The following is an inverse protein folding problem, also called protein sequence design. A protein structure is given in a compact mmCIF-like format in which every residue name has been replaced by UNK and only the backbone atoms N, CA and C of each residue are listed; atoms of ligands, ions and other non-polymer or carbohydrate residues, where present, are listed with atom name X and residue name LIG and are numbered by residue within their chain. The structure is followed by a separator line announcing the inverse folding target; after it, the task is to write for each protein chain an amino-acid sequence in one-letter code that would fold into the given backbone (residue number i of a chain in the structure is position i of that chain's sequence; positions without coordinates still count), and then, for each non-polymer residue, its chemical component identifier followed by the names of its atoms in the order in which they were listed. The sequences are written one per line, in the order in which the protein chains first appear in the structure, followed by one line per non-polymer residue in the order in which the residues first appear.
data_IF_963349299541
#
_entry.id   IF_963349299541
#
_cell.length_a   1.000
_cell.length_b   1.000
_cell.length_c   1.000
_cell.angle_alpha   90.00
_cell.angle_beta   90.00
_cell.angle_gamma   90.00
#
_symmetry.space_group_name_H-M   'P 1'
#
loop_
_entity.id
_entity.type
_entity.pdbx_description
1 polymer ?
#
# COMPACT_ATOMS: atom_id res chain seq x y z
N UNK A 1 -31.18 31.28 -13.33
CA UNK A 1 -30.99 30.63 -12.37
C UNK A 1 -30.94 29.23 -12.26
N UNK A 2 -30.64 28.34 -13.32
CA UNK A 2 -30.98 26.98 -13.28
C UNK A 2 -29.78 26.24 -14.10
N UNK A 3 -29.08 26.73 -14.80
CA UNK A 3 -27.26 26.44 -15.29
C UNK A 3 -26.73 25.71 -14.46
N UNK A 4 -26.54 26.60 -13.50
CA UNK A 4 -25.05 25.93 -12.24
C UNK A 4 -25.71 23.97 -11.50
N UNK A 5 -26.49 24.07 -11.30
CA UNK A 5 -27.03 22.96 -11.12
C UNK A 5 -26.53 21.81 -12.12
N UNK A 6 -26.61 21.75 -12.94
CA UNK A 6 -26.97 20.64 -14.07
C UNK A 6 -25.54 20.51 -14.35
N UNK A 7 -24.38 21.31 -14.26
CA UNK A 7 -22.78 21.23 -14.28
C UNK A 7 -22.24 20.34 -13.31
N UNK A 8 -22.61 20.86 -12.23
CA UNK A 8 -22.49 19.87 -10.58
C UNK A 8 -22.57 18.56 -10.86
N UNK A 9 -23.87 18.05 -11.27
CA UNK A 9 -23.92 16.79 -11.57
C UNK A 9 -23.68 16.01 -12.60
N UNK A 10 -22.81 16.49 -13.60
CA UNK A 10 -22.08 16.15 -14.77
C UNK A 10 -20.50 16.14 -14.59
N UNK A 11 -20.42 16.78 -13.05
CA UNK A 11 -19.27 16.62 -12.60
C UNK A 11 -19.03 15.50 -12.11
N UNK A 12 -19.61 15.25 -10.78
CA UNK A 12 -19.79 14.14 -9.78
C UNK A 12 -20.21 12.96 -10.57
N UNK A 13 -20.65 12.70 -11.47
CA UNK A 13 -21.22 11.58 -12.46
C UNK A 13 -19.80 11.08 -13.56
N UNK A 14 -18.80 12.34 -13.73
CA UNK A 14 -17.62 12.04 -14.52
C UNK A 14 -16.61 11.39 -13.51
N UNK A 15 -16.74 11.91 -11.81
CA UNK A 15 -15.54 11.90 -11.37
C UNK A 15 -15.74 9.99 -10.82
N UNK A 16 -17.02 10.02 -10.48
CA UNK A 16 -17.65 8.26 -10.24
C UNK A 16 -17.23 7.13 -11.10
N UNK A 17 -17.28 7.28 -12.24
CA UNK A 17 -17.01 6.27 -13.45
C UNK A 17 -15.38 6.17 -13.60
N UNK A 18 -14.37 7.38 -13.36
CA UNK A 18 -13.23 7.34 -13.22
C UNK A 18 -12.96 6.50 -12.64
N UNK A 19 -12.59 6.03 -11.40
CA UNK A 19 -12.73 5.20 -10.21
C UNK A 19 -13.60 3.76 -10.39
N UNK A 20 -14.10 3.43 -11.38
CA UNK A 20 -14.78 2.13 -10.97
C UNK A 20 -14.25 0.71 -11.36
N UNK A 21 -12.59 1.09 -12.02
CA UNK A 21 -11.75 -0.30 -12.91
C UNK A 21 -10.40 -0.17 -12.22
N UNK A 22 -10.14 0.91 -11.00
CA UNK A 22 -8.80 0.67 -10.71
C UNK A 22 -8.61 -0.38 -9.64
N UNK A 23 -8.14 -0.88 -9.09
CA UNK A 23 -7.42 -2.44 -8.13
C UNK A 23 -7.01 -1.66 -7.28
N UNK A 24 -7.06 -1.53 -5.86
CA UNK A 24 -6.27 -0.90 -4.98
C UNK A 24 -6.35 -2.18 -3.78
N UNK A 25 -5.11 -2.21 -3.04
CA UNK A 25 -5.48 -3.12 -2.12
C UNK A 25 -4.35 -2.78 -0.97
N UNK A 26 -4.30 -4.05 0.02
CA UNK A 26 -3.59 -4.00 1.24
C UNK A 26 -2.26 -4.75 1.26
N UNK A 27 -1.44 -4.15 1.97
CA UNK A 27 -0.22 -5.41 2.05
C UNK A 27 -0.20 -5.99 3.51
N UNK A 28 -0.05 -7.14 3.36
CA UNK A 28 0.04 -8.15 4.36
C UNK A 28 1.02 -8.86 4.61
N UNK A 29 1.77 -8.54 5.40
CA UNK A 29 2.79 -9.61 5.72
C UNK A 29 3.01 -10.78 6.04
N UNK A 30 3.41 -11.76 5.75
CA UNK A 30 3.34 -12.98 6.48
C UNK A 30 5.10 -13.78 6.38
N UNK A 31 4.96 -14.31 7.93
CA UNK A 31 6.05 -14.77 8.94
C UNK A 31 6.18 -16.45 8.60
N UNK A 32 6.35 -17.31 7.62
CA UNK A 32 5.88 -18.65 8.28
C UNK A 32 6.26 -19.39 9.19
N UNK A 33 7.60 -18.68 9.96
CA UNK A 33 7.62 -19.55 11.29
C UNK A 33 6.94 -18.62 12.41
N UNK A 34 5.49 -17.83 12.29
CA UNK A 34 5.23 -17.30 13.75
C UNK A 34 3.78 -17.94 12.62
N UNK A 35 3.10 -18.97 12.39
CA UNK A 35 1.53 -19.18 11.87
C UNK A 35 0.35 -18.36 12.40
N UNK A 36 0.67 -17.15 13.35
CA UNK A 36 -0.36 -16.86 14.09
C UNK A 36 -0.54 -15.32 13.73
N UNK A 37 0.09 -14.87 12.90
CA UNK A 37 -0.20 -13.10 13.18
C UNK A 37 -0.01 -13.53 11.37
N UNK A 38 -0.61 -12.97 10.22
CA UNK A 38 -1.06 -11.70 9.11
C UNK A 38 -0.96 -10.49 9.54
N UNK A 39 0.11 -9.55 10.04
CA UNK A 39 0.36 -8.35 10.21
C UNK A 39 0.19 -7.24 9.54
N UNK A 40 -0.70 -6.04 9.53
CA UNK A 40 -0.81 -5.66 8.59
C UNK A 40 0.18 -4.51 8.48
N UNK A 41 0.63 -4.02 7.19
CA UNK A 41 2.01 -3.33 6.60
C UNK A 41 1.72 -1.88 7.06
N UNK A 42 2.50 -1.06 7.83
CA UNK A 42 2.33 0.67 8.34
C UNK A 42 3.43 1.18 8.29
N UNK A 43 3.61 2.22 8.16
CA UNK A 43 4.74 3.83 7.72
C UNK A 43 4.47 4.26 9.10
N UNK A 44 6.04 4.29 9.19
CA UNK A 44 6.77 5.10 10.58
C UNK A 44 6.67 6.66 10.38
N UNK A 45 7.07 7.58 10.90
CA UNK A 45 6.81 9.19 10.48
C UNK A 45 8.08 9.73 9.24
N UNK A 46 9.35 8.35 9.38
CA UNK A 46 10.60 8.22 8.27
C UNK A 46 9.82 7.42 6.84
N UNK A 47 8.41 7.20 6.69
CA UNK A 47 7.84 6.27 5.65
C UNK A 47 8.60 4.91 5.57
N UNK A 48 9.49 4.62 6.67
CA UNK A 48 9.55 2.98 6.93
C UNK A 48 8.63 2.22 7.01
N UNK A 49 8.49 1.03 6.50
CA UNK A 49 7.25 0.23 6.56
C UNK A 49 7.77 -0.95 8.06
N UNK A 50 6.69 -1.15 8.21
CA UNK A 50 6.98 -1.97 9.83
C UNK A 50 5.70 -2.53 9.68
N UNK A 51 5.96 -3.59 10.67
CA UNK A 51 4.75 -4.19 10.86
C UNK A 51 4.17 -3.58 12.33
N UNK A 52 2.60 -3.25 12.39
CA UNK A 52 2.42 -2.50 14.07
C UNK A 52 0.70 -2.55 14.20
N UNK A 53 0.10 -4.09 14.65
CA UNK A 53 -1.36 -4.11 14.87
C UNK A 53 -1.95 -3.21 15.23
N UNK A 54 -1.61 -1.56 15.74
CA UNK A 54 -2.05 -0.82 16.50
C UNK A 54 -2.30 0.65 15.87
N UNK A 55 -1.95 0.40 14.26
CA UNK A 55 -1.40 1.99 13.15
C UNK A 55 -2.65 1.54 11.92
N UNK A 56 -2.63 2.65 11.18
CA UNK A 56 -3.83 2.57 10.22
C UNK A 56 -2.77 1.63 9.56
N UNK A 57 -3.97 0.77 8.57
CA UNK A 57 -4.19 -0.14 7.38
C UNK A 57 -3.34 0.35 6.20
N UNK A 58 -2.20 0.44 5.59
CA UNK A 58 -1.53 1.43 4.17
C UNK A 58 -2.45 0.76 3.18
N UNK A 59 -3.23 1.79 2.04
CA UNK A 59 -3.95 1.24 0.56
C UNK A 59 -2.65 2.08 -0.22
N UNK A 60 -2.30 0.39 -0.96
CA UNK A 60 -1.49 0.37 -1.77
C UNK A 60 -2.16 0.50 -3.34
N UNK A 61 -1.67 0.96 -4.66
CA UNK A 61 -1.81 0.72 -6.07
C UNK A 61 -0.28 0.35 -6.97
N UNK A 62 -1.15 -0.99 -7.05
CA UNK A 62 0.48 -1.40 -8.28
C UNK A 62 0.17 -0.04 -9.71
N UNK A 63 1.22 0.40 -10.11
CA UNK A 63 0.70 0.93 -10.99
C UNK A 63 1.97 -0.01 -12.95
N UNK A 64 1.20 0.24 -14.20
CA UNK A 64 1.41 -0.18 -15.32
C UNK A 64 3.19 -0.09 -15.50
N UNK A 65 3.91 1.04 -14.82
CA UNK A 65 5.61 1.11 -14.75
C UNK A 65 5.81 0.28 -14.02
N UNK A 66 5.18 -0.68 -12.65
CA UNK A 66 5.82 -1.23 -11.84
C UNK A 66 6.20 -0.56 -10.54
N UNK A 67 5.70 0.66 -10.47
CA UNK A 67 5.99 1.37 -8.77
C UNK A 67 4.21 0.83 -8.10
N UNK A 68 4.74 1.18 -6.78
CA UNK A 68 4.25 0.59 -5.81
C UNK A 68 3.31 1.93 -5.07
N UNK A 69 2.20 2.63 -5.75
CA UNK A 69 1.86 3.76 -4.30
C UNK A 69 1.21 3.73 -3.80
N UNK A 70 1.33 4.36 -2.26
CA UNK A 70 0.41 4.35 -1.16
C UNK A 70 -0.66 5.50 -1.64
N UNK A 71 -1.96 5.39 -1.07
CA UNK A 71 -2.99 6.49 -1.80
C UNK A 71 -3.36 7.92 -0.63
N UNK A 72 -2.93 7.50 0.82
CA UNK A 72 -3.19 8.46 1.67
C UNK A 72 -2.16 9.11 1.76
N UNK A 73 -1.09 8.83 1.75
CA UNK A 73 0.28 9.73 1.89
C UNK A 73 1.03 9.95 0.62
N UNK A 74 0.59 9.63 -0.40
CA UNK A 74 0.87 9.73 -2.42
C UNK A 74 2.46 9.55 -2.35
N UNK A 75 2.83 9.05 -1.55
CA UNK A 75 4.70 8.26 -1.73
C UNK A 75 4.42 7.12 -2.27
N UNK A 76 5.42 6.66 -2.86
CA UNK A 76 5.54 5.23 -3.58
C UNK A 76 6.69 4.47 -2.73
N UNK A 77 6.31 3.15 -2.87
CA UNK A 77 7.10 2.06 -2.01
C UNK A 77 8.45 1.93 -3.15
N UNK A 78 9.46 2.12 -2.05
CA UNK A 78 11.04 2.47 -2.68
C UNK A 78 11.77 0.97 -1.34
N UNK A 79 13.36 0.87 -1.80
CA UNK A 79 13.69 0.01 -1.02
C UNK A 79 15.13 0.75 -1.33
N UNK A 80 15.29 1.41 0.19
CA UNK A 80 16.58 2.32 1.06
C UNK A 80 18.00 1.36 0.33
N UNK A 81 19.20 2.32 0.71
CA UNK A 81 20.40 1.79 0.41
C UNK A 81 20.83 0.89 1.83
N UNK A 82 19.95 0.62 2.42
CA UNK A 82 20.33 0.05 3.55
C UNK A 82 19.36 -1.38 2.99
N UNK A 83 18.29 -1.58 2.05
CA UNK A 83 17.48 -2.58 1.67
C UNK A 83 16.32 -2.49 2.42
N UNK A 84 16.39 -1.54 2.76
CA UNK A 84 14.74 -1.44 3.91
C UNK A 84 13.56 -0.91 2.72
N UNK A 85 12.19 -1.41 3.04
CA UNK A 85 10.92 -0.45 2.08
C UNK A 85 10.70 0.45 2.93
N UNK A 86 10.42 1.60 2.29
CA UNK A 86 10.50 3.05 3.03
C UNK A 86 9.49 3.66 1.51
N UNK A 87 8.58 4.54 2.16
CA UNK A 87 7.98 5.55 1.11
C UNK A 87 8.25 6.89 0.37
N UNK A 88 8.65 6.90 -0.62
CA UNK A 88 9.70 8.38 -1.08
C UNK A 88 8.61 9.10 -1.88
N UNK A 89 9.18 10.20 -2.57
CA UNK A 89 8.24 11.20 -3.17
C UNK A 89 8.69 10.20 -5.07
N UNK A 90 9.98 9.62 -5.34
CA UNK A 90 9.80 9.51 -6.35
C UNK A 90 9.87 7.92 -6.63
N UNK A 91 9.20 7.64 -8.01
CA UNK A 91 8.50 6.33 -8.13
C UNK A 91 9.95 5.57 -8.09
N UNK A 92 10.18 4.13 -7.77
CA UNK A 92 10.57 3.24 -8.06
C UNK A 92 10.09 1.71 -8.99
N UNK A 93 10.52 1.52 -9.64
CA UNK A 93 10.25 0.36 -10.51
C UNK A 93 10.75 -1.01 -10.30
N UNK A 94 10.01 -1.67 -10.95
CA UNK A 94 10.09 -3.08 -10.67
C UNK A 94 9.96 -4.01 -9.53
N UNK A 95 8.54 -3.63 -8.91
CA UNK A 95 7.84 -4.31 -8.47
C UNK A 95 6.47 -5.02 -9.17
N UNK A 96 6.33 -5.98 -8.59
CA UNK A 96 5.00 -6.81 -9.72
C UNK A 96 4.07 -7.77 -8.28
N UNK A 97 2.85 -8.20 -9.11
CA UNK A 97 2.82 -9.36 -8.17
C UNK A 97 2.82 -10.83 -8.96
N UNK A 98 3.10 -11.89 -8.33
CA UNK A 98 3.42 -13.14 -8.90
C UNK A 98 2.15 -13.67 -8.60
N UNK A 99 1.25 -14.15 -10.04
CA UNK A 99 0.00 -14.76 -9.97
C UNK A 99 0.41 -16.23 -10.07
N UNK A 100 -0.66 -16.99 -8.89
CA UNK A 100 -2.00 -16.70 -8.64
C UNK A 100 -2.03 -16.17 -7.31
N UNK A 101 -0.99 -16.18 -6.76
CA UNK A 101 -0.46 -15.90 -5.30
C UNK A 101 -0.52 -14.17 -4.86
N UNK A 102 -0.74 -13.51 -5.00
CA UNK A 102 -0.78 -12.20 -5.65
C UNK A 102 0.42 -12.22 -4.04
N UNK A 103 1.54 -12.70 -4.43
CA UNK A 103 2.79 -12.12 -3.84
C UNK A 103 3.22 -10.79 -4.47
N UNK A 104 3.75 -9.85 -3.26
CA UNK A 104 4.35 -8.69 -4.35
C UNK A 104 6.14 -9.55 -4.19
N UNK A 105 6.59 -8.86 -5.50
CA UNK A 105 7.83 -9.27 -5.83
C UNK A 105 8.41 -7.99 -6.14
N UNK A 106 10.09 -7.91 -6.07
CA UNK A 106 11.00 -6.73 -6.61
C UNK A 106 11.76 -7.26 -6.95
N UNK A 107 11.90 -6.85 -8.84
CA UNK A 107 12.76 -7.64 -9.46
C UNK A 107 12.92 -9.13 -9.45
N UNK A 108 11.29 -10.00 -9.42
CA UNK A 108 11.15 -11.19 -9.46
C UNK A 108 11.58 -11.68 -8.58
N UNK A 109 11.97 -11.26 -7.01
CA UNK A 109 12.30 -12.02 -6.08
C UNK A 109 10.68 -11.50 -5.12
N UNK A 110 10.78 -12.79 -4.32
CA UNK A 110 9.58 -12.59 -3.29
C UNK A 110 10.10 -12.97 -1.80
N UNK A 111 11.36 -12.70 -1.44
CA UNK A 111 12.03 -12.80 -0.36
C UNK A 111 12.14 -11.96 0.46
N UNK A 112 11.39 -11.06 1.25
CA UNK A 112 11.29 -10.13 1.64
C UNK A 112 11.73 -10.48 3.38
N UNK A 113 12.34 -9.83 4.36
CA UNK A 113 12.98 -10.12 5.46
C UNK A 113 12.25 -9.36 6.75
N UNK A 114 11.84 -9.78 7.72
CA UNK A 114 11.27 -8.90 9.01
C UNK A 114 12.66 -8.78 9.37
N UNK A 115 13.17 -7.53 9.72
CA UNK A 115 14.24 -7.17 10.85
C UNK A 115 13.89 -6.92 12.64
N UNK A 116 14.49 -7.31 13.50
CA UNK A 116 14.81 -7.01 14.89
C UNK A 116 14.25 -5.67 15.32
N UNK A 117 14.24 -4.31 14.25
CA UNK A 117 13.37 -3.72 14.26
C UNK A 117 11.89 -3.44 13.94
N UNK A 118 11.69 -4.27 13.19
CA UNK A 118 10.11 -4.61 12.73
C UNK A 118 9.83 -3.97 11.53
N UNK A 119 11.06 -3.70 10.92
CA UNK A 119 11.09 -3.03 9.93
C UNK A 119 11.04 -3.81 8.63
N UNK A 120 10.76 -3.45 7.70
CA UNK A 120 10.17 -4.51 5.94
C UNK A 120 11.53 -4.34 5.24
N UNK A 121 12.31 -5.62 5.13
CA UNK A 121 13.78 -5.28 4.08
C UNK A 121 13.61 -6.39 3.18
N UNK A 122 14.53 -6.01 1.53
CA UNK A 122 14.80 -6.55 0.53
C UNK A 122 15.74 -7.20 0.74
N UNK A 123 16.61 -8.68 0.45
CA UNK A 123 17.54 -8.33 1.10
C UNK A 123 18.73 -7.66 2.05
N UNK A 124 18.17 -7.29 3.23
CA UNK A 124 18.72 -6.24 3.80
C UNK A 124 19.52 -7.26 5.04
N UNK A 125 20.80 -6.78 4.89
CA UNK A 125 21.79 -7.58 6.20
C UNK A 125 21.63 -8.09 7.51
N UNK A 126 19.76 -7.73 7.39
CA UNK A 126 19.35 -7.27 8.99
C UNK A 126 19.83 -8.87 10.10
N UNK A 127 20.69 -8.45 10.79
CA UNK A 127 20.82 -9.67 12.19
C UNK A 127 19.89 -10.42 12.25
N UNK A 128 19.73 -11.32 12.34
CA UNK A 128 18.47 -12.14 12.71
C UNK A 128 17.39 -12.14 12.27
N UNK A 129 17.03 -11.84 10.90
CA UNK A 129 15.95 -11.45 10.17
C UNK A 129 15.40 -12.92 9.91
N UNK A 130 14.03 -12.43 9.96
CA UNK A 130 13.09 -13.70 9.70
C UNK A 130 12.44 -13.32 7.94
N UNK A 131 12.61 -14.89 7.53
CA UNK A 131 12.16 -15.05 5.83
C UNK A 131 10.62 -14.42 6.32
N UNK A 132 10.00 -12.94 5.01
CA UNK A 132 8.70 -12.85 5.07
C UNK A 132 8.20 -12.81 3.56
N UNK A 133 6.88 -12.94 3.34
CA UNK A 133 6.30 -12.55 1.96
C UNK A 133 5.55 -11.70 2.09
N UNK A 134 5.09 -10.85 1.32
CA UNK A 134 4.23 -9.69 1.24
C UNK A 134 3.49 -10.21 -0.22
N UNK A 135 2.14 -10.22 0.89
CA UNK A 135 0.74 -10.51 -0.37
C UNK A 135 0.48 -8.96 -0.39
N UNK A 136 -0.75 -9.16 -1.75
CA UNK A 136 -1.45 -7.90 -2.22
C UNK A 136 -2.73 -8.04 -2.29
N UNK A 137 -3.18 -7.84 -1.01
CA UNK A 137 -5.28 -8.27 -0.97
C UNK A 137 -5.55 -7.30 -1.94
N UNK A 138 -6.29 -7.26 -3.08
CA UNK A 138 -6.72 -6.77 -4.12
C UNK A 138 -7.95 -6.57 -4.01
N UNK A 139 -8.56 -5.06 -4.28
CA UNK A 139 -10.31 -4.94 -4.04
C UNK A 139 -10.46 -4.01 -5.34
N UNK A 140 -11.63 -4.08 -5.90
CA UNK A 140 -11.98 -2.86 -6.56
C UNK A 140 -12.25 -1.00 -5.56
N UNK A 141 -11.87 -0.19 -6.42
CA UNK A 141 -11.40 1.05 -5.30
C UNK A 141 -12.77 1.32 -5.13
N UNK A 142 -13.79 1.21 -5.55
CA UNK A 142 -15.08 1.17 -5.38
C UNK A 142 -15.57 1.18 -3.85
N UNK A 143 -15.42 -0.71 -3.37
CA UNK A 143 -15.37 -1.10 -2.24
C UNK A 143 -14.84 -0.66 -1.11
N UNK A 144 -14.01 0.26 -1.41
CA UNK A 144 -12.79 0.58 -0.30
C UNK A 144 -13.07 2.05 -0.25
N UNK A 145 -13.68 2.99 -1.30
CA UNK A 145 -13.93 4.32 -1.20
C UNK A 145 -15.35 4.22 -0.04
N UNK A 146 -16.50 3.46 -0.05
CA UNK A 146 -17.18 3.43 1.10
C UNK A 146 -16.68 3.34 2.41
N UNK A 147 -15.67 2.54 3.03
CA UNK A 147 -14.96 2.61 4.22
C UNK A 147 -14.15 4.24 4.33
N UNK A 148 -13.35 4.51 3.50
CA UNK A 148 -12.57 5.64 3.73
C UNK A 148 -13.53 6.76 3.73
N UNK A 149 -14.28 6.93 3.02
CA UNK A 149 -15.67 8.59 3.09
C UNK A 149 -15.84 8.79 4.66
N UNK A 150 -16.49 7.35 5.07
CA UNK A 150 -16.65 7.45 6.42
C UNK A 150 -15.43 8.07 7.17
N UNK A 151 -14.45 8.38 7.14
CA UNK A 151 -13.69 8.74 8.13
C UNK A 151 -13.04 10.08 7.94
N UNK A 152 -13.68 10.80 6.09
CA UNK A 152 -13.53 11.96 5.84
C UNK A 152 -14.06 13.14 6.68
N UNK A 153 -15.06 12.31 7.39
CA UNK A 153 -16.06 13.46 8.81
C UNK A 153 -15.46 13.54 9.59
N UNK A 154 -13.99 13.10 10.28
CA UNK A 154 -13.66 12.93 11.62
C UNK A 154 -12.62 14.19 11.32
N UNK A 155 -12.42 15.62 11.24
CA UNK A 155 -11.31 16.48 11.43
C UNK A 155 -10.54 17.62 10.49
N UNK A 156 -11.68 18.55 10.10
CA UNK A 156 -10.20 20.05 9.48
C UNK A 156 -11.33 20.75 10.43
N UNK A 157 -10.99 20.43 11.76
CA UNK A 157 -10.74 22.12 12.55
C UNK A 157 -9.12 21.99 12.88
N UNK A 158 -8.67 22.57 12.43
CA UNK A 158 -7.03 23.36 12.84
C UNK A 158 -7.28 24.70 13.18
#
# INVERSE_FOLDING_TARGET
MKLHALLQFSAALFVSRAFEDYEVGFLRLYVPFFRLFSDTVTANFNGHLSIDSSKLELTFRLMDDGSVKELRRQGFLNIDESGKLVLKSTPQTGFSLFPPTSCLTYKENSEFELCDDLSIGFKSNCPHSLRAIIRYDGYLARDVYEELSDFSEFDLTI
#
